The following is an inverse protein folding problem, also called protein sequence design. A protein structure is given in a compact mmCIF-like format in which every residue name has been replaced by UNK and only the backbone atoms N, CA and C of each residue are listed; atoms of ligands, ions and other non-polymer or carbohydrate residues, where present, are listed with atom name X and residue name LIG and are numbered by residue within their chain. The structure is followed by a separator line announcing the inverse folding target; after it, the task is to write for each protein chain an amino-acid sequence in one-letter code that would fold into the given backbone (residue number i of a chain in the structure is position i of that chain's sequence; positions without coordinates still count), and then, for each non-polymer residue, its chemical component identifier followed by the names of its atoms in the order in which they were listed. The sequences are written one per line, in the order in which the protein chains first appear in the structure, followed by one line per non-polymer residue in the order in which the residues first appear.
data_IF_932484481042
#
_entry.id   IF_932484481042
#
_cell.length_a   1.000
_cell.length_b   1.000
_cell.length_c   1.000
_cell.angle_alpha   90.00
_cell.angle_beta   90.00
_cell.angle_gamma   90.00
#
_symmetry.space_group_name_H-M   'P 1'
#
loop_
_entity.id
_entity.type
_entity.pdbx_description
1 polymer ?
#
# COMPACT_ATOMS: atom_id res chain seq x y z
N UNK A 1 -84.13 10.65 -30.33
CA UNK A 1 -83.46 11.06 -29.38
C UNK A 1 -82.95 10.32 -27.91
N UNK A 2 -82.15 9.74 -28.11
CA UNK A 2 -81.81 8.77 -27.14
C UNK A 2 -81.21 8.89 -25.66
N UNK A 3 -82.17 9.50 -24.48
CA UNK A 3 -81.22 10.11 -23.21
C UNK A 3 -80.46 8.63 -22.41
N UNK A 4 -79.31 8.49 -22.60
CA UNK A 4 -78.46 8.25 -21.97
C UNK A 4 -79.24 8.30 -20.35
N UNK A 5 -79.29 6.77 -19.87
CA UNK A 5 -79.62 6.87 -18.20
C UNK A 5 -78.60 7.82 -17.63
N UNK A 6 -79.38 8.64 -16.65
CA UNK A 6 -78.03 9.35 -15.39
C UNK A 6 -77.16 8.45 -14.80
N UNK A 7 -77.53 6.98 -15.04
CA UNK A 7 -76.84 6.22 -14.22
C UNK A 7 -75.68 5.45 -15.25
N UNK A 8 -75.89 5.69 -16.57
CA UNK A 8 -74.52 5.06 -17.78
C UNK A 8 -73.67 6.67 -17.26
N UNK A 9 -74.15 7.77 -17.22
CA UNK A 9 -73.33 8.86 -17.24
C UNK A 9 -72.36 9.19 -16.00
N UNK A 10 -72.50 8.47 -15.19
CA UNK A 10 -72.04 8.68 -13.50
C UNK A 10 -70.72 7.74 -13.77
N UNK A 11 -71.31 6.35 -14.12
CA UNK A 11 -70.47 5.13 -14.76
C UNK A 11 -69.30 5.89 -15.32
N UNK A 12 -69.27 6.40 -16.87
CA UNK A 12 -68.93 6.61 -17.82
C UNK A 12 -67.65 8.11 -16.96
N UNK A 13 -67.95 8.72 -16.12
CA UNK A 13 -67.40 9.83 -15.37
C UNK A 13 -66.38 9.18 -14.16
N UNK A 14 -66.42 8.21 -13.32
CA UNK A 14 -65.79 7.74 -13.25
C UNK A 14 -64.79 6.93 -13.45
N UNK A 15 -64.90 6.40 -14.94
CA UNK A 15 -64.40 4.95 -15.62
C UNK A 15 -63.23 6.05 -16.17
N UNK A 16 -63.62 7.39 -16.77
CA UNK A 16 -62.98 8.44 -17.38
C UNK A 16 -61.70 9.15 -16.10
N UNK A 17 -62.36 9.35 -15.02
CA UNK A 17 -61.65 9.91 -14.09
C UNK A 17 -60.69 8.73 -13.24
N UNK A 18 -60.73 7.64 -13.26
CA UNK A 18 -59.54 6.45 -12.83
C UNK A 18 -58.71 6.57 -13.96
N UNK A 19 -59.15 6.78 -15.22
CA UNK A 19 -58.27 6.24 -16.43
C UNK A 19 -56.79 7.78 -16.24
N UNK A 20 -57.47 8.87 -16.04
CA UNK A 20 -56.50 10.13 -15.64
C UNK A 20 -56.04 9.84 -14.71
N UNK A 21 -56.58 9.72 -13.75
CA UNK A 21 -55.61 9.23 -12.50
C UNK A 21 -54.44 8.01 -12.74
N UNK A 22 -54.72 7.19 -13.47
CA UNK A 22 -53.55 6.22 -14.00
C UNK A 22 -52.83 7.02 -14.44
N UNK A 23 -53.39 7.70 -16.00
CA UNK A 23 -52.14 8.14 -16.52
C UNK A 23 -51.44 9.43 -16.24
N UNK A 24 -51.55 9.99 -15.37
CA UNK A 24 -50.76 11.32 -14.34
C UNK A 24 -50.26 10.22 -13.32
N UNK A 25 -50.28 9.13 -12.81
CA UNK A 25 -49.51 7.89 -12.19
C UNK A 25 -47.94 8.06 -13.08
N UNK A 26 -48.50 7.13 -14.23
CA UNK A 26 -47.74 6.46 -14.95
C UNK A 26 -47.02 7.63 -15.39
N UNK A 27 -47.28 8.89 -16.10
CA UNK A 27 -46.75 10.13 -16.22
C UNK A 27 -45.43 10.57 -15.44
N UNK A 28 -46.05 10.51 -14.03
CA UNK A 28 -45.06 10.70 -12.78
C UNK A 28 -43.83 10.14 -12.41
N UNK A 29 -44.52 8.59 -12.37
CA UNK A 29 -43.04 7.62 -12.80
C UNK A 29 -41.73 7.79 -13.49
N UNK A 30 -42.51 7.83 -14.74
CA UNK A 30 -41.53 8.22 -15.73
C UNK A 30 -41.08 9.35 -15.56
N UNK A 31 -41.06 10.25 -14.91
CA UNK A 31 -40.66 11.60 -14.76
C UNK A 31 -38.87 11.61 -13.72
N UNK A 32 -39.91 10.45 -12.71
CA UNK A 32 -38.95 10.11 -11.88
C UNK A 32 -37.67 9.04 -11.90
N UNK A 33 -37.76 8.01 -12.85
CA UNK A 33 -37.24 6.92 -13.21
C UNK A 33 -35.78 8.55 -14.20
N UNK A 34 -36.73 9.29 -15.40
CA UNK A 34 -35.57 9.96 -15.66
C UNK A 34 -34.67 10.46 -14.92
N UNK A 35 -35.32 11.31 -13.87
CA UNK A 35 -34.18 12.34 -13.00
C UNK A 35 -33.21 11.34 -12.75
N UNK A 36 -33.67 9.94 -11.99
CA UNK A 36 -32.83 8.85 -11.27
C UNK A 36 -31.55 8.50 -12.51
N UNK A 37 -31.97 8.62 -13.69
CA UNK A 37 -31.10 8.28 -14.63
C UNK A 37 -30.07 9.17 -14.86
N UNK A 38 -30.37 10.68 -15.04
CA UNK A 38 -29.91 11.83 -15.41
C UNK A 38 -29.14 11.80 -13.55
N UNK A 39 -28.98 11.56 -12.67
CA UNK A 39 -28.40 12.09 -11.37
C UNK A 39 -27.04 10.85 -11.38
N UNK A 40 -27.62 9.67 -11.74
CA UNK A 40 -27.04 8.11 -11.60
C UNK A 40 -25.68 8.80 -12.77
N UNK A 41 -25.92 9.28 -13.92
CA UNK A 41 -25.32 9.47 -14.83
C UNK A 41 -24.45 10.85 -14.59
N UNK A 42 -24.81 11.55 -13.77
CA UNK A 42 -23.57 12.35 -13.07
C UNK A 42 -23.23 12.36 -12.18
N UNK A 43 -23.24 11.54 -11.68
CA UNK A 43 -22.54 11.36 -10.13
C UNK A 43 -21.65 9.45 -11.01
N UNK A 44 -22.00 9.17 -12.16
CA UNK A 44 -20.81 8.34 -12.71
C UNK A 44 -19.63 9.81 -13.76
N UNK A 45 -20.24 10.06 -13.90
CA UNK A 45 -19.52 11.44 -14.86
C UNK A 45 -18.22 11.63 -14.05
N UNK A 46 -19.41 12.09 -12.65
CA UNK A 46 -18.02 13.01 -11.59
C UNK A 46 -16.92 11.88 -10.76
N UNK A 47 -17.35 11.03 -11.39
CA UNK A 47 -16.53 9.79 -10.51
C UNK A 47 -15.47 9.23 -11.41
N UNK A 48 -14.61 10.60 -12.97
CA UNK A 48 -13.44 10.28 -13.74
C UNK A 48 -12.88 11.13 -13.88
N UNK A 49 -13.10 12.61 -13.43
CA UNK A 49 -11.99 13.58 -13.06
C UNK A 49 -11.18 13.56 -11.77
N UNK A 50 -10.29 12.95 -11.81
CA UNK A 50 -9.57 13.15 -11.08
C UNK A 50 -8.33 11.77 -11.04
N UNK A 51 -7.91 11.79 -12.80
CA UNK A 51 -6.65 11.45 -12.99
C UNK A 51 -5.92 12.59 -13.52
N UNK A 52 -5.15 13.37 -12.55
CA UNK A 52 -3.94 13.95 -12.86
C UNK A 52 -2.73 12.19 -13.19
N UNK A 53 -2.63 12.85 -14.19
CA UNK A 53 -1.12 12.04 -14.72
C UNK A 53 -0.46 11.36 -13.21
N UNK A 54 -0.44 10.55 -12.54
CA UNK A 54 0.40 10.93 -11.50
C UNK A 54 2.10 10.39 -12.06
N UNK A 55 2.76 11.62 -11.74
CA UNK A 55 3.86 11.49 -12.02
C UNK A 55 4.53 10.19 -11.45
N UNK A 56 5.18 9.61 -12.59
CA UNK A 56 5.50 8.24 -12.47
C UNK A 56 6.36 8.72 -11.07
N UNK A 57 6.34 8.05 -9.58
CA UNK A 57 6.88 8.43 -8.44
C UNK A 57 7.70 7.11 -8.65
N UNK A 58 9.34 6.92 -8.78
CA UNK A 58 10.03 6.01 -8.74
C UNK A 58 10.10 5.15 -7.56
N UNK A 59 10.34 3.87 -7.69
CA UNK A 59 9.77 2.78 -6.57
C UNK A 59 11.22 2.19 -6.62
N UNK A 60 12.28 2.31 -5.14
CA UNK A 60 13.23 1.43 -4.84
C UNK A 60 12.89 0.30 -4.06
N UNK A 61 13.64 -0.91 -4.47
CA UNK A 61 13.64 -1.82 -4.12
C UNK A 61 14.67 -2.47 -3.51
N UNK A 62 15.14 -2.61 -1.98
CA UNK A 62 16.13 -2.98 -1.46
C UNK A 62 15.96 -4.36 -0.70
N UNK A 63 17.52 -5.05 -1.16
CA UNK A 63 17.52 -6.65 -0.75
C UNK A 63 17.76 -6.57 0.77
N UNK A 64 16.90 -7.37 1.16
CA UNK A 64 17.01 -7.97 2.64
C UNK A 64 17.83 -9.06 2.84
N UNK A 65 18.98 -9.53 2.07
CA UNK A 65 19.79 -10.41 2.15
C UNK A 65 20.31 -10.70 0.45
N UNK A 66 21.52 -10.77 0.47
CA UNK A 66 22.07 -11.10 -0.60
C UNK A 66 22.69 -12.69 -1.42
N UNK A 67 21.64 -13.24 -2.09
CA UNK A 67 21.43 -14.55 -2.45
C UNK A 67 22.15 -14.43 -4.07
N UNK A 68 22.62 -16.07 -4.13
CA UNK A 68 22.85 -16.03 -5.65
C UNK A 68 21.82 -16.35 -6.64
N UNK A 69 20.73 -16.24 -6.21
CA UNK A 69 19.17 -15.90 -7.37
C UNK A 69 19.49 -13.84 -7.57
N UNK A 70 19.72 -13.25 -6.13
CA UNK A 70 19.52 -11.64 -6.20
C UNK A 70 20.65 -11.27 -6.92
N UNK A 71 21.99 -12.02 -7.06
CA UNK A 71 22.86 -11.66 -8.89
C UNK A 71 22.20 -11.57 -9.98
N UNK A 72 21.87 -12.76 -9.85
CA UNK A 72 20.51 -12.90 -11.80
C UNK A 72 19.38 -12.26 -11.51
N UNK A 73 18.83 -11.99 -10.46
CA UNK A 73 17.85 -10.56 -10.34
C UNK A 73 18.81 -9.42 -10.26
N UNK A 74 19.71 -9.19 -10.19
CA UNK A 74 20.20 -7.76 -10.81
C UNK A 74 20.61 -7.95 -11.84
N UNK A 75 21.15 -8.84 -12.79
CA UNK A 75 21.46 -8.71 -13.76
C UNK A 75 20.47 -8.64 -15.17
N UNK A 76 19.20 -9.84 -14.25
CA UNK A 76 17.66 -9.32 -15.45
C UNK A 76 17.38 -7.73 -14.97
N UNK A 77 17.68 -7.49 -14.48
CA UNK A 77 17.14 -5.82 -14.18
C UNK A 77 17.38 -5.17 -14.83
N UNK A 78 19.44 -5.29 -15.03
CA UNK A 78 20.01 -4.45 -15.80
C UNK A 78 19.85 -4.86 -17.47
N UNK A 79 19.04 -5.59 -17.33
CA UNK A 79 19.10 -6.10 -18.85
C UNK A 79 17.65 -5.92 -19.68
N UNK A 80 16.42 -5.61 -18.49
CA UNK A 80 15.33 -4.76 -19.08
C UNK A 80 15.13 -3.30 -18.75
N UNK A 81 15.82 -2.73 -18.11
CA UNK A 81 15.88 -1.68 -17.60
C UNK A 81 17.04 -0.52 -18.26
N UNK A 82 18.35 -1.42 -18.94
CA UNK A 82 19.39 -0.48 -18.80
C UNK A 82 20.17 0.25 -17.87
N UNK A 83 19.81 -0.37 -17.09
CA UNK A 83 19.81 0.66 -15.41
C UNK A 83 20.92 -0.25 -14.60
N UNK A 84 21.96 0.29 -14.02
CA UNK A 84 22.60 -0.38 -13.07
C UNK A 84 22.00 0.38 -11.27
N UNK A 85 22.32 -1.46 -10.46
CA UNK A 85 21.41 -1.06 -9.66
C UNK A 85 22.27 0.32 -8.57
N UNK A 86 21.48 0.96 -8.01
CA UNK A 86 21.91 1.51 -7.12
C UNK A 86 22.99 0.73 -5.82
N UNK A 87 23.19 2.03 -5.18
CA UNK A 87 24.50 1.46 -3.89
C UNK A 87 23.33 0.32 -2.99
N UNK A 88 23.98 -0.71 -2.75
CA UNK A 88 23.57 -1.89 -1.94
C UNK A 88 22.74 -3.03 -2.64
N UNK A 89 22.62 -3.22 -4.05
CA UNK A 89 22.15 -4.07 -4.73
C UNK A 89 20.50 -3.23 -5.65
N UNK A 90 19.92 -1.82 -4.56
CA UNK A 90 18.60 -1.46 -4.74
C UNK A 90 18.51 -1.35 -6.05
N UNK A 91 17.25 -2.06 -6.20
CA UNK A 91 16.70 -1.09 -7.93
C UNK A 91 15.42 -0.62 -7.93
N UNK A 92 16.10 0.45 -8.74
CA UNK A 92 15.10 1.49 -9.05
C UNK A 92 14.03 1.47 -10.07
N UNK A 93 12.89 1.31 -9.64
CA UNK A 93 11.64 1.24 -11.15
C UNK A 93 11.17 2.45 -11.32
N UNK A 94 10.83 2.74 -12.56
CA UNK A 94 9.71 3.73 -13.03
C UNK A 94 8.70 4.01 -11.81
N UNK A 95 7.97 3.06 -11.75
CA UNK A 95 7.00 2.89 -11.34
C UNK A 95 6.88 1.70 -10.48
N UNK A 96 5.45 1.15 -9.97
CA UNK A 96 5.04 0.71 -9.03
C UNK A 96 5.26 -0.65 -10.38
N UNK A 97 4.10 -0.50 -11.43
CA UNK A 97 3.31 -1.69 -12.22
C UNK A 97 4.92 -2.55 -13.03
N UNK A 98 5.81 -1.64 -13.27
CA UNK A 98 6.75 -2.11 -13.49
C UNK A 98 7.71 -2.95 -12.97
N UNK A 99 7.72 -2.23 -11.21
CA UNK A 99 8.81 -3.22 -10.21
C UNK A 99 7.81 -4.33 -10.11
N UNK A 100 5.95 -4.24 -9.83
CA UNK A 100 5.42 -5.10 -10.19
C UNK A 100 5.63 -6.79 -11.09
N UNK A 101 5.88 -6.06 -12.33
CA UNK A 101 5.69 -7.27 -13.46
C UNK A 101 7.61 -7.62 -13.44
N UNK A 102 8.60 -7.00 -12.98
CA UNK A 102 9.35 -7.70 -12.86
C UNK A 102 9.94 -8.50 -11.70
N UNK A 103 9.17 -8.42 -10.43
CA UNK A 103 9.59 -9.25 -9.66
C UNK A 103 8.54 -10.57 -10.00
N UNK A 104 6.83 -10.30 -10.56
CA UNK A 104 6.52 -11.48 -10.81
C UNK A 104 7.35 -12.18 -11.77
N UNK A 105 7.87 -11.63 -12.81
CA UNK A 105 8.61 -12.49 -13.51
C UNK A 105 9.81 -13.07 -13.14
N UNK A 106 10.71 -12.47 -11.78
CA UNK A 106 11.68 -13.34 -11.23
C UNK A 106 11.27 -14.37 -10.69
N UNK A 107 10.12 -14.32 -9.96
CA UNK A 107 9.01 -15.23 -9.17
C UNK A 107 9.18 -16.42 -9.80
N UNK A 108 8.00 -16.23 -11.25
CA UNK A 108 8.21 -17.11 -12.39
C UNK A 108 8.87 -18.04 -13.11
N UNK A 109 10.25 -17.49 -12.64
CA UNK A 109 11.68 -18.14 -13.19
C UNK A 109 11.90 -18.88 -11.69
N UNK A 110 11.20 -18.89 -11.11
CA UNK A 110 12.05 -19.47 -9.68
C UNK A 110 12.51 -19.08 -8.85
N UNK A 111 13.25 -17.76 -9.11
CA UNK A 111 13.98 -17.30 -8.46
C UNK A 111 13.46 -16.72 -6.57
N UNK A 112 14.44 -17.33 -5.81
CA UNK A 112 14.49 -16.64 -4.04
C UNK A 112 14.66 -15.15 -3.90
N UNK A 113 13.92 -14.59 -3.37
CA UNK A 113 14.29 -13.05 -3.08
C UNK A 113 13.58 -12.40 -2.04
N UNK A 114 13.77 -11.43 -1.32
CA UNK A 114 13.33 -11.04 0.26
C UNK A 114 13.87 -10.04 -0.32
N UNK A 115 12.88 -8.87 -0.56
CA UNK A 115 13.23 -6.97 -0.48
C UNK A 115 12.17 -6.06 0.10
N UNK A 116 13.11 -5.19 0.36
CA UNK A 116 12.03 -4.25 1.41
C UNK A 116 11.85 -2.70 0.12
N UNK A 117 10.42 -2.36 -0.02
CA UNK A 117 10.43 -1.07 -0.42
C UNK A 117 11.17 -0.13 0.19
N UNK A 118 11.60 0.85 -0.32
CA UNK A 118 12.61 2.13 0.11
C UNK A 118 11.88 3.69 -0.38
N UNK A 119 11.71 4.13 1.28
CA UNK A 119 11.72 5.60 0.03
C UNK A 119 12.86 6.56 -0.25
N UNK A 120 12.82 7.04 -0.63
CA UNK A 120 14.14 8.32 -1.05
C UNK A 120 14.82 8.56 -0.22
N UNK A 121 14.60 8.51 0.64
CA UNK A 121 15.50 9.09 2.19
C UNK A 121 16.00 7.61 2.88
N UNK A 122 15.36 6.54 2.19
CA UNK A 122 16.68 5.15 2.62
C UNK A 122 15.76 4.43 3.20
N UNK A 123 14.72 4.75 3.77
CA UNK A 123 13.82 4.55 5.08
C UNK A 123 12.77 3.14 4.42
N UNK A 124 12.67 2.45 5.51
CA UNK A 124 11.65 1.26 5.13
C UNK A 124 10.33 1.67 4.93
N UNK A 125 9.63 1.43 3.77
CA UNK A 125 7.72 1.81 4.18
C UNK A 125 7.38 1.10 4.63
N UNK A 126 7.75 -0.68 5.25
CA UNK A 126 7.18 -1.95 5.63
C UNK A 126 6.22 -2.47 4.50
N UNK A 127 6.81 -1.73 3.02
CA UNK A 127 6.55 -3.03 2.19
C UNK A 127 7.21 -3.83 2.13
N UNK A 128 6.92 -5.17 1.37
CA UNK A 128 7.90 -6.01 0.90
C UNK A 128 7.44 -6.92 -0.19
N UNK A 129 8.61 -7.36 -1.07
CA UNK A 129 8.37 -8.34 -2.23
C UNK A 129 9.57 -9.64 -1.99
N UNK A 130 8.55 -10.61 -1.90
CA UNK A 130 9.03 -11.96 -1.41
C UNK A 130 8.62 -13.11 -2.35
N UNK A 131 9.63 -14.09 -2.36
CA UNK A 131 9.35 -15.40 -3.20
C UNK A 131 10.21 -16.56 -2.56
N UNK A 132 9.52 -17.98 -2.46
CA UNK A 132 10.24 -18.80 -2.10
C UNK A 132 10.81 -19.97 -2.83
N UNK A 133 11.13 -18.93 -4.33
CA UNK A 133 11.15 -19.72 -5.27
C UNK A 133 10.46 -21.10 -5.81
N UNK A 134 8.96 -21.26 -5.62
CA UNK A 134 8.05 -21.56 -5.35
C UNK A 134 7.14 -21.68 -6.87
N UNK A 135 7.56 -20.21 -7.76
CA UNK A 135 6.65 -20.47 -8.81
C UNK A 135 5.96 -18.41 -8.51
N UNK A 136 5.93 -18.12 -7.13
CA UNK A 136 4.93 -17.32 -6.45
C UNK A 136 5.60 -15.82 -5.84
N UNK A 137 4.99 -14.58 -6.24
CA UNK A 137 5.30 -13.60 -5.91
C UNK A 137 4.72 -13.20 -4.38
N UNK A 138 4.61 -13.00 -3.51
CA UNK A 138 3.97 -12.22 -2.40
C UNK A 138 4.74 -11.29 -1.74
N UNK A 139 3.81 -9.73 -1.98
CA UNK A 139 3.47 -8.85 -1.90
C UNK A 139 2.60 -8.08 -0.90
N UNK A 140 3.51 -6.70 0.62
CA UNK A 140 2.76 -6.49 1.50
C UNK A 140 3.82 -6.18 2.13
N UNK A 141 2.66 -5.84 3.76
CA UNK A 141 3.28 -6.18 4.87
C UNK A 141 3.73 -7.41 5.38
N UNK A 142 4.80 -7.83 6.30
CA UNK A 142 5.50 -9.50 6.56
C UNK A 142 4.34 -9.96 7.33
N UNK A 143 3.11 -9.70 8.03
CA UNK A 143 2.16 -9.94 8.31
C UNK A 143 1.60 -10.78 7.51
N UNK A 144 0.99 -10.00 6.38
CA UNK A 144 0.41 -10.08 4.82
C UNK A 144 1.09 -11.32 4.45
N UNK A 145 2.29 -11.42 4.26
CA UNK A 145 3.22 -12.41 3.45
C UNK A 145 3.10 -13.96 4.39
N UNK A 146 3.59 -13.42 5.96
CA UNK A 146 3.22 -14.77 6.55
C UNK A 146 1.43 -15.42 6.06
N UNK A 147 0.53 -14.40 6.34
CA UNK A 147 -0.77 -15.05 6.60
C UNK A 147 -0.75 -16.03 4.60
N UNK A 148 -0.27 -15.21 3.74
CA UNK A 148 -0.75 -16.04 2.51
C UNK A 148 0.13 -17.29 2.44
N UNK A 149 1.76 -17.13 2.79
CA UNK A 149 2.73 -18.35 3.04
C UNK A 149 2.09 -19.77 3.81
N UNK A 150 1.24 -19.13 4.79
CA UNK A 150 0.34 -20.37 5.79
C UNK A 150 -0.74 -20.86 5.13
N UNK A 151 -1.49 -19.68 4.13
CA UNK A 151 -2.81 -20.34 3.28
C UNK A 151 -2.07 -21.72 2.37
N UNK A 152 -0.83 -20.64 1.56
CA UNK A 152 -0.37 -21.77 0.99
C UNK A 152 0.23 -22.93 0.61
N UNK A 153 1.05 -23.41 2.36
CA UNK A 153 0.92 -24.42 2.73
C UNK A 153 0.02 -25.51 2.56
N UNK A 154 -1.29 -25.43 2.82
CA UNK A 154 -1.54 -26.02 2.41
C UNK A 154 -2.11 -26.69 0.92
N UNK A 155 -2.17 -26.35 0.17
CA UNK A 155 -2.20 -26.26 -0.92
C UNK A 155 -0.91 -26.34 -1.79
N UNK A 156 -0.03 -26.39 -1.16
CA UNK A 156 1.76 -26.21 -1.65
C UNK A 156 2.15 -27.80 -2.46
N UNK A 157 1.57 -28.81 -2.34
CA UNK A 157 2.02 -29.84 -2.80
C UNK A 157 3.34 -29.95 -2.81
N UNK A 158 4.10 -30.62 -4.17
CA UNK A 158 5.53 -30.36 -4.13
C UNK A 158 6.82 -29.70 -3.48
N UNK A 159 5.67 -28.11 -3.61
CA UNK A 159 6.56 -27.04 -2.94
C UNK A 159 6.09 -26.58 -1.72
N UNK A 160 5.96 -27.55 -1.07
CA UNK A 160 6.02 -27.54 0.27
C UNK A 160 6.82 -27.21 1.36
N UNK A 161 8.03 -27.64 1.04
CA UNK A 161 9.55 -27.25 1.54
C UNK A 161 9.74 -26.18 1.40
N UNK A 162 9.74 -25.02 0.53
CA UNK A 162 10.15 -23.79 -0.28
C UNK A 162 9.23 -23.15 0.43
N UNK A 163 7.32 -23.31 0.74
CA UNK A 163 7.35 -22.55 1.25
C UNK A 163 7.27 -22.73 3.32
N UNK A 164 7.24 -23.73 3.20
CA UNK A 164 7.66 -24.02 4.39
C UNK A 164 9.18 -22.80 5.22
N UNK A 165 10.36 -23.16 4.33
CA UNK A 165 11.48 -22.71 4.52
C UNK A 165 11.41 -20.71 4.50
N UNK A 166 10.40 -20.58 3.54
CA UNK A 166 9.73 -19.04 3.85
C UNK A 166 8.79 -18.48 4.64
N UNK A 167 8.14 -19.50 5.22
CA UNK A 167 7.35 -18.87 6.60
C UNK A 167 8.68 -19.34 7.71
N UNK A 168 9.39 -19.65 7.59
CA UNK A 168 10.72 -19.53 8.87
C UNK A 168 11.07 -18.43 8.86
N UNK A 169 11.48 -18.45 7.16
CA UNK A 169 12.38 -16.86 6.72
C UNK A 169 11.75 -15.45 7.81
N UNK A 170 10.59 -15.45 7.17
CA UNK A 170 9.26 -14.18 7.49
C UNK A 170 9.24 -14.46 8.92
N UNK A 171 8.73 -15.39 9.67
CA UNK A 171 9.02 -15.56 11.15
C UNK A 171 10.32 -14.85 11.90
N UNK A 172 10.83 -15.23 11.26
CA UNK A 172 12.38 -15.03 11.99
C UNK A 172 12.24 -13.60 11.94
N UNK A 173 12.30 -13.01 10.67
CA UNK A 173 12.68 -11.61 10.32
C UNK A 173 11.72 -11.11 11.45
N UNK A 174 10.55 -11.16 11.60
CA UNK A 174 9.43 -10.27 12.66
C UNK A 174 10.06 -10.57 13.73
N UNK A 175 10.52 -11.49 14.50
CA UNK A 175 10.96 -11.59 15.48
C UNK A 175 12.19 -10.85 15.81
N UNK A 176 12.82 -10.19 14.61
CA UNK A 176 14.30 -10.03 14.76
C UNK A 176 13.73 -7.72 14.92
N UNK A 177 12.84 -7.91 14.32
CA UNK A 177 12.30 -6.56 13.62
C UNK A 177 11.38 -6.03 15.28
N UNK A 178 10.80 -6.70 15.92
CA UNK A 178 9.99 -6.50 17.08
C UNK A 178 10.78 -5.90 18.04
N UNK A 179 11.07 -4.54 18.56
CA UNK A 179 11.26 -4.04 19.25
C UNK A 179 11.78 -5.17 20.80
N UNK A 180 12.10 -5.67 21.36
CA UNK A 180 12.35 -6.33 22.49
C UNK A 180 12.33 -5.33 23.88
N UNK A 181 11.10 -5.57 24.18
CA UNK A 181 10.99 -4.45 25.37
C UNK A 181 12.10 -4.55 26.29
N UNK A 182 12.42 -5.26 26.80
CA UNK A 182 14.03 -5.27 27.62
C UNK A 182 15.10 -4.48 27.15
N UNK A 183 15.44 -4.09 25.88
CA UNK A 183 16.44 -3.54 25.23
C UNK A 183 15.90 -1.95 25.05
N UNK A 184 14.49 -1.62 24.82
CA UNK A 184 13.87 -0.59 25.00
C UNK A 184 13.97 0.44 26.27
N UNK A 185 13.61 -0.57 27.47
CA UNK A 185 14.23 0.07 28.94
C UNK A 185 15.18 0.41 29.51
N UNK A 186 15.96 -0.63 29.09
CA UNK A 186 17.69 -0.38 29.14
C UNK A 186 18.36 0.94 28.40
N UNK A 187 17.93 0.84 26.99
CA UNK A 187 17.93 2.48 26.73
C UNK A 187 17.05 3.44 27.14
N UNK A 188 16.09 3.92 27.43
CA UNK A 188 15.58 4.45 27.84
C UNK A 188 16.20 5.21 29.09
N UNK A 189 16.77 3.66 30.46
CA UNK A 189 17.00 4.21 31.35
C UNK A 189 18.50 4.80 31.29
N UNK A 190 19.43 4.52 29.91
CA UNK A 190 20.79 4.63 29.75
C UNK A 190 20.43 6.28 29.36
N UNK A 191 19.32 6.59 28.82
CA UNK A 191 19.28 8.39 28.07
C UNK A 191 18.68 9.28 29.54
N UNK A 192 18.23 8.38 30.12
CA UNK A 192 17.84 9.41 31.40
C UNK A 192 19.26 9.34 32.58
N UNK A 193 20.25 8.51 32.64
CA UNK A 193 21.38 8.34 33.60
C UNK A 193 22.64 9.45 32.52
N UNK A 194 22.65 9.95 31.04
CA UNK A 194 23.74 10.48 30.73
C UNK A 194 23.16 12.03 30.99
N UNK A 195 23.63 13.20 31.54
CA UNK A 195 24.14 14.18 31.69
C UNK A 195 24.12 14.88 30.14
N UNK A 196 23.40 15.24 29.85
CA UNK A 196 23.21 16.24 28.38
C UNK A 196 24.89 16.70 28.25
N UNK A 197 25.25 16.51 27.32
CA UNK A 197 26.54 17.42 27.25
C UNK A 197 26.31 18.88 26.58
N UNK A 198 26.68 19.83 26.92
CA UNK A 198 26.75 21.42 26.80
C UNK A 198 26.89 21.47 24.92
N UNK A 199 26.19 22.08 23.89
CA UNK A 199 26.74 22.94 23.17
C UNK A 199 27.57 23.87 23.79
N UNK A 200 28.41 24.60 22.50
CA UNK A 200 29.85 25.25 22.87
C UNK A 200 28.93 26.74 22.85
N UNK A 201 29.83 27.30 23.99
CA UNK A 201 30.67 28.61 23.75
C UNK A 201 29.65 29.84 24.64
N UNK A 202 30.74 30.10 25.75
CA UNK A 202 30.54 31.65 25.99
C UNK A 202 31.73 32.15 26.65
N UNK A 203 32.80 33.23 26.04
CA UNK A 203 34.00 33.19 26.72
C UNK A 203 33.28 34.16 27.81
N UNK A 204 33.84 34.32 29.20
CA UNK A 204 33.96 34.96 30.24
C UNK A 204 35.43 35.81 30.69
N UNK A 205 35.99 36.19 30.87
CA UNK A 205 37.01 37.45 30.74
C UNK A 205 37.79 37.25 31.97
N UNK A 206 39.25 37.04 31.84
CA UNK A 206 39.75 37.29 33.02
C UNK A 206 39.89 37.91 33.70
N UNK A 207 40.07 37.70 35.29
CA UNK A 207 40.54 38.70 36.04
C UNK A 207 41.85 38.36 36.54
N UNK A 208 42.58 39.83 36.19
CA UNK A 208 43.85 40.36 36.87
C UNK A 208 44.85 39.51 37.75
N UNK A 209 46.14 39.39 37.74
CA UNK A 209 47.11 39.08 38.42
C UNK A 209 47.00 39.70 40.18
N UNK A 210 47.77 39.17 41.34
CA UNK A 210 48.81 39.36 41.95
C UNK A 210 49.47 38.24 42.77
N UNK A 211 50.71 38.92 42.03
CA UNK A 211 51.70 38.32 43.13
C UNK A 211 51.41 38.20 44.84
N UNK A 212 51.83 37.08 45.64
CA UNK A 212 52.45 37.21 46.82
C UNK A 212 52.88 36.16 47.06
N UNK A 213 54.57 36.21 47.44
CA UNK A 213 55.18 34.97 48.05
C UNK A 213 55.16 35.48 49.57
N UNK A 214 55.41 34.55 50.20
CA UNK A 214 56.43 34.80 51.23
C UNK A 214 57.10 33.41 52.43
N UNK A 215 58.41 33.69 52.28
CA UNK A 215 59.27 32.93 53.12
C UNK A 215 58.72 31.58 53.45
#
# INVERSE_FOLDING_TARGET
MTRKSDKELEQERTLQRLAEEQAEREKAALLQQAQEEEEAKRLRALGTQDEENPIPVEVSAKPLGYSEDWIKIVDAYKKEFDKDPGQDGILVFPDKDSMDNFFNKQAAAGHKFFSALVEADGKLTGHFEFSCGDGKRHSGSLEQIKDELTRDLATAGPNKDKVQEGLAKINKYIQETKPNPSQSAKKALRDLTQPSEEQPGYKSPSPLSTDNKPK
#
